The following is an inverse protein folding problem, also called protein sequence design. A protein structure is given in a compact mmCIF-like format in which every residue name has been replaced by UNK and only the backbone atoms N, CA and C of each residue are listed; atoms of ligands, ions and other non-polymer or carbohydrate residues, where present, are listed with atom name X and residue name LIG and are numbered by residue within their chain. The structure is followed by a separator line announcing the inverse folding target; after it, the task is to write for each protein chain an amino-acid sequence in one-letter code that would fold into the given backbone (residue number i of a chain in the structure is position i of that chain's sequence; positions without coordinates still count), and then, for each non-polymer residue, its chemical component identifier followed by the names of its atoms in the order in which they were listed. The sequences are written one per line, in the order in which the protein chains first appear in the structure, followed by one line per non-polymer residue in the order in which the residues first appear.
data_IF_519458421221
#
_entry.id   IF_519458421221
#
_cell.length_a   1.000
_cell.length_b   1.000
_cell.length_c   1.000
_cell.angle_alpha   90.00
_cell.angle_beta   90.00
_cell.angle_gamma   90.00
#
_symmetry.space_group_name_H-M   'P 1'
#
loop_
_entity.id
_entity.type
_entity.pdbx_description
1 polymer ?
#
# COMPACT_ATOMS: atom_id res chain seq x y z
N UNK A 1 -17.39 18.39 0.05
CA UNK A 1 -17.62 16.90 0.00
C UNK A 1 -17.57 15.99 -0.86
N UNK A 2 -17.91 16.32 -2.42
CA UNK A 2 -17.93 15.29 -3.22
C UNK A 2 -17.00 14.73 -3.62
N UNK A 3 -15.60 15.16 -3.08
CA UNK A 3 -13.86 14.49 -3.27
C UNK A 3 -14.06 13.26 -2.53
N UNK A 4 -14.52 13.85 -1.09
CA UNK A 4 -14.67 12.71 0.02
C UNK A 4 -15.54 11.61 -0.41
N UNK A 5 -16.71 11.59 -0.85
CA UNK A 5 -17.74 10.29 -1.51
C UNK A 5 -17.09 9.74 -2.51
N UNK A 6 -15.84 10.17 -2.94
CA UNK A 6 -15.27 9.41 -4.41
C UNK A 6 -13.98 8.42 -3.53
N UNK A 7 -13.37 9.14 -2.10
CA UNK A 7 -12.91 8.59 -1.29
C UNK A 7 -13.56 7.28 -0.65
N UNK A 8 -14.59 7.58 -0.51
CA UNK A 8 -15.47 6.47 0.85
C UNK A 8 -14.92 5.39 0.26
N UNK A 9 -15.00 4.46 1.30
CA UNK A 9 -14.37 2.85 1.24
C UNK A 9 -12.98 2.62 0.03
N UNK A 10 -12.78 3.69 -0.68
CA UNK A 10 -11.70 3.54 -1.00
C UNK A 10 -9.73 3.36 -0.25
N UNK A 11 -9.12 2.06 -0.14
CA UNK A 11 -7.78 1.58 -0.31
C UNK A 11 -6.46 2.40 -0.15
N UNK A 12 -5.65 3.28 0.67
CA UNK A 12 -4.71 3.95 0.28
C UNK A 12 -3.19 2.98 0.91
N UNK A 13 -1.96 2.43 0.30
CA UNK A 13 -1.08 1.54 0.58
C UNK A 13 -0.02 2.40 0.87
N UNK A 14 0.46 2.10 1.52
CA UNK A 14 1.91 2.82 2.47
C UNK A 14 3.02 2.51 0.78
N UNK A 15 3.84 3.81 0.78
CA UNK A 15 4.89 3.36 -0.06
C UNK A 15 6.22 4.35 0.16
N UNK A 16 6.15 4.80 1.37
CA UNK A 16 7.40 5.11 1.78
C UNK A 16 8.10 4.73 3.31
N UNK A 17 7.72 3.28 3.72
CA UNK A 17 8.79 2.53 4.37
C UNK A 17 10.12 1.98 3.60
N UNK A 18 11.04 1.46 4.81
CA UNK A 18 12.13 1.15 3.69
C UNK A 18 11.59 -1.11 3.84
N UNK A 19 12.36 -1.32 2.90
CA UNK A 19 12.44 -2.66 2.74
C UNK A 19 12.04 -3.62 3.63
N UNK A 20 12.95 -3.13 4.87
CA UNK A 20 13.03 -4.13 6.14
C UNK A 20 11.65 -3.55 7.54
N UNK A 21 11.01 -2.93 6.67
CA UNK A 21 9.95 -2.46 7.65
C UNK A 21 8.41 -3.67 7.87
N UNK A 22 8.59 -3.56 9.44
CA UNK A 22 7.36 -4.81 9.30
C UNK A 22 6.04 -4.59 9.36
N UNK A 23 5.77 -3.13 9.06
CA UNK A 23 4.65 -2.34 9.05
C UNK A 23 4.14 -3.06 7.76
N UNK A 24 4.99 -3.99 6.34
CA UNK A 24 4.58 -4.15 5.28
C UNK A 24 3.42 -5.55 6.13
N UNK A 25 4.19 -6.04 7.37
CA UNK A 25 3.20 -7.41 7.65
C UNK A 25 1.78 -7.17 8.34
N UNK A 26 1.63 -5.44 9.01
CA UNK A 26 0.98 -4.98 9.41
C UNK A 26 -0.35 -5.44 9.01
N UNK A 27 -1.86 -5.32 9.71
CA UNK A 27 -3.38 -4.88 9.05
C UNK A 27 -3.60 -3.93 8.58
N UNK A 28 -2.77 -3.03 9.28
CA UNK A 28 -3.14 -1.23 8.74
C UNK A 28 -1.65 -0.90 7.44
N UNK A 29 -1.23 -1.82 6.82
CA UNK A 29 -0.30 -1.81 5.95
C UNK A 29 -1.24 -0.52 4.88
N UNK A 30 -2.49 -0.59 4.56
CA UNK A 30 -3.49 0.07 3.63
C UNK A 30 -4.74 0.69 5.00
N UNK A 31 -4.75 1.75 4.77
CA UNK A 31 -5.84 2.59 5.58
C UNK A 31 -7.41 2.56 4.49
N UNK A 32 -8.43 2.56 5.16
CA UNK A 32 -9.95 2.73 3.87
C UNK A 32 -10.28 4.20 4.68
N UNK A 33 -10.46 4.85 3.69
CA UNK A 33 -11.27 5.92 3.83
C UNK A 33 -12.93 5.42 4.26
N UNK A 34 -13.28 5.60 5.69
CA UNK A 34 -14.69 5.37 5.95
C UNK A 34 -15.38 7.22 6.30
N UNK A 35 -16.47 7.52 5.60
CA UNK A 35 -17.49 8.65 6.07
C UNK A 35 -18.03 8.43 7.02
N UNK A 36 -18.20 8.82 8.02
CA UNK A 36 -19.02 8.87 9.29
C UNK A 36 -20.47 8.78 8.86
N UNK A 37 -21.69 7.68 8.92
CA UNK A 37 -23.13 7.86 8.60
C UNK A 37 -23.34 8.42 9.78
N UNK A 38 -23.22 8.52 10.65
CA UNK A 38 -23.46 8.83 12.16
C UNK A 38 -23.38 10.06 12.49
N UNK A 39 -22.12 10.85 11.85
CA UNK A 39 -21.49 12.09 12.04
C UNK A 39 -20.94 12.91 10.70
N UNK A 40 -22.20 13.25 9.77
CA UNK A 40 -21.75 13.85 8.46
C UNK A 40 -20.90 15.32 8.54
N UNK A 41 -20.22 14.89 7.58
CA UNK A 41 -18.50 15.64 8.18
C UNK A 41 -17.40 15.57 8.68
N UNK A 42 -17.52 13.87 9.17
CA UNK A 42 -16.48 13.10 9.94
C UNK A 42 -15.83 12.58 9.08
N UNK A 43 -14.66 11.61 8.88
CA UNK A 43 -13.77 10.54 8.77
C UNK A 43 -12.87 9.98 9.91
N UNK A 44 -14.00 8.68 10.41
CA UNK A 44 -13.58 8.34 11.86
C UNK A 44 -14.21 9.71 13.05
N UNK A 45 -12.22 9.41 13.59
CA UNK A 45 -12.69 10.69 14.25
C UNK A 45 -12.21 12.15 14.09
N UNK A 46 -11.74 12.23 12.57
CA UNK A 46 -11.46 13.69 12.30
C UNK A 46 -12.37 14.08 11.57
N UNK A 47 -12.64 15.57 11.78
CA UNK A 47 -13.62 16.93 11.19
C UNK A 47 -13.13 17.12 9.62
N UNK A 48 -14.08 17.14 8.85
CA UNK A 48 -13.51 17.30 7.45
C UNK A 48 -13.25 18.90 7.62
N UNK A 49 -12.26 19.55 6.96
CA UNK A 49 -12.34 21.19 7.18
C UNK A 49 -12.97 21.61 5.75
N UNK A 50 -12.00 20.98 4.42
CA UNK A 50 -12.01 21.41 3.11
C UNK A 50 -12.20 20.15 2.16
N UNK A 51 -11.89 20.52 0.73
CA UNK A 51 -11.94 19.22 -0.11
C UNK A 51 -10.63 17.81 0.21
N UNK A 52 -9.77 18.39 0.84
CA UNK A 52 -8.31 17.84 0.82
C UNK A 52 -7.85 17.31 2.27
N UNK A 53 -8.82 17.87 3.16
CA UNK A 53 -8.06 18.00 4.50
C UNK A 53 -9.20 17.35 5.52
N UNK A 54 -8.88 16.15 6.27
CA UNK A 54 -9.92 16.35 7.50
C UNK A 54 -8.63 16.18 8.94
N UNK A 55 -8.95 16.72 9.97
CA UNK A 55 -7.98 17.07 11.31
C UNK A 55 -9.01 16.43 12.29
N UNK A 56 -8.13 15.77 12.88
CA UNK A 56 -8.63 15.29 14.88
C UNK A 56 -8.77 16.23 15.40
N UNK A 57 -9.63 16.78 16.46
CA UNK A 57 -10.15 18.61 17.07
C UNK A 57 -9.76 17.79 18.43
N UNK A 58 -9.26 16.69 18.31
CA UNK A 58 -9.14 16.20 20.13
C UNK A 58 -7.73 16.71 20.17
N UNK A 59 -7.55 16.96 21.15
CA UNK A 59 -6.52 17.26 22.19
C UNK A 59 -6.81 15.89 23.58
N UNK A 60 -5.95 15.00 23.16
CA UNK A 60 -5.93 14.16 24.37
C UNK A 60 -4.56 14.25 24.88
N UNK A 61 -4.06 14.82 26.61
CA UNK A 61 -2.94 14.74 27.02
C UNK A 61 -2.16 13.38 26.99
N UNK A 62 -0.95 13.67 26.90
CA UNK A 62 0.09 12.51 27.29
C UNK A 62 0.21 11.81 25.52
N UNK A 63 0.50 10.10 25.76
CA UNK A 63 0.47 9.01 25.00
C UNK A 63 -0.61 9.19 24.19
N UNK A 64 -1.55 9.19 24.31
CA UNK A 64 -3.17 8.74 23.96
C UNK A 64 -3.27 9.82 23.03
N UNK A 65 -2.72 11.47 22.72
CA UNK A 65 -2.65 12.10 21.63
C UNK A 65 -1.59 12.24 20.93
N UNK A 66 -1.20 11.69 20.98
CA UNK A 66 0.65 11.19 20.04
C UNK A 66 -0.05 10.81 19.10
N UNK A 67 -1.10 9.62 18.70
CA UNK A 67 -1.72 8.90 17.99
C UNK A 67 -2.52 9.42 16.35
N UNK A 68 -3.25 10.65 17.17
CA UNK A 68 -4.08 11.48 16.32
C UNK A 68 -3.12 11.80 15.37
N UNK A 69 -3.51 11.57 13.99
CA UNK A 69 -3.03 12.19 12.80
C UNK A 69 -4.12 12.87 12.17
N UNK A 70 -3.78 13.95 10.75
CA UNK A 70 -4.13 14.23 9.74
C UNK A 70 -4.22 13.85 8.83
N UNK A 71 -5.68 13.75 8.18
CA UNK A 71 -5.52 13.38 6.33
C UNK A 71 -5.49 14.52 6.03
N UNK A 72 -3.98 14.65 4.87
CA UNK A 72 -4.20 15.30 3.87
C UNK A 72 -4.13 14.57 2.23
N UNK A 73 -4.71 15.19 1.28
CA UNK A 73 -4.73 14.64 -0.13
C UNK A 73 -4.36 15.26 -0.81
N UNK A 74 -3.16 15.07 -2.09
CA UNK A 74 -3.11 15.37 -2.78
C UNK A 74 -2.73 14.50 -3.75
N UNK A 75 -2.94 15.46 -5.37
CA UNK A 75 -2.67 14.85 -6.63
C UNK A 75 -1.12 14.69 -7.54
N UNK A 76 -0.12 14.14 -7.26
CA UNK A 76 0.92 13.89 -7.85
C UNK A 76 1.13 13.07 -9.46
N UNK A 77 1.14 13.30 -10.23
CA UNK A 77 1.62 12.77 -11.39
C UNK A 77 0.25 12.28 -12.02
N UNK A 78 -1.24 12.52 -11.75
CA UNK A 78 -2.29 11.96 -12.03
C UNK A 78 -2.48 11.02 -11.24
N UNK A 79 -1.91 10.39 -10.06
CA UNK A 79 -2.55 9.60 -9.02
C UNK A 79 -2.57 10.38 -7.69
N UNK A 80 -3.50 10.12 -6.77
CA UNK A 80 -3.62 10.85 -5.79
C UNK A 80 -2.91 10.00 -4.99
N UNK A 81 -2.60 10.54 -3.51
CA UNK A 81 -1.89 10.10 -2.24
C UNK A 81 -2.35 10.59 -1.32
N UNK A 82 -2.27 10.27 0.24
CA UNK A 82 -3.03 10.38 1.17
C UNK A 82 -1.57 10.68 2.21
N UNK A 83 -1.33 11.81 2.73
CA UNK A 83 -0.29 11.52 3.95
C UNK A 83 -0.79 11.83 5.30
N UNK A 84 -0.25 10.98 6.27
CA UNK A 84 -0.87 10.59 7.44
C UNK A 84 0.47 11.04 8.19
N UNK A 85 0.96 12.13 8.90
CA UNK A 85 1.83 12.37 9.75
C UNK A 85 3.23 11.99 8.91
N UNK A 86 4.31 11.40 9.21
CA UNK A 86 4.91 11.01 8.16
C UNK A 86 4.57 9.88 7.41
N UNK A 87 3.73 9.32 7.62
CA UNK A 87 3.16 8.11 6.76
C UNK A 87 2.80 8.69 4.96
N UNK A 88 3.13 7.83 4.05
CA UNK A 88 2.84 8.42 2.70
C UNK A 88 1.88 7.18 2.27
N UNK A 89 1.04 7.25 1.38
CA UNK A 89 -0.23 5.97 1.07
C UNK A 89 -0.59 6.70 -0.68
N UNK A 90 -0.55 6.19 -1.14
CA UNK A 90 -1.29 5.72 -2.95
C UNK A 90 -2.47 5.07 -2.62
N UNK A 91 -3.46 5.89 -3.70
CA UNK A 91 -4.98 5.47 -4.16
C UNK A 91 -4.69 4.10 -4.84
N UNK A 92 -5.49 3.20 -4.20
CA UNK A 92 -5.61 2.26 -5.41
C UNK A 92 -5.89 1.89 -6.67
N UNK A 93 -6.69 3.23 -6.88
CA UNK A 93 -6.98 3.58 -8.12
C UNK A 93 -6.15 3.91 -8.75
N UNK A 94 -4.96 4.30 -8.15
CA UNK A 94 -3.38 4.63 -9.12
C UNK A 94 -2.04 3.77 -8.66
N UNK A 95 -3.08 2.16 -8.88
CA UNK A 95 -2.48 1.20 -8.51
C UNK A 95 -2.76 0.23 -9.79
N UNK A 96 -1.51 0.04 -10.68
CA UNK A 96 -2.38 -1.16 -11.67
C UNK A 96 -2.01 -2.59 -11.39
N UNK A 97 -1.89 -3.50 -12.41
CA UNK A 97 -2.14 -4.71 -12.18
C UNK A 97 -0.68 -5.98 -12.25
N UNK A 98 -0.57 -6.46 -11.99
CA UNK A 98 0.85 -7.70 -12.41
C UNK A 98 -0.03 -8.34 -13.40
N UNK A 99 1.04 -8.76 -14.36
CA UNK A 99 0.91 -8.89 -15.62
C UNK A 99 1.46 -10.65 -15.23
N UNK A 100 0.78 -11.42 -15.42
CA UNK A 100 1.36 -13.08 -15.35
C UNK A 100 1.59 -13.08 -16.55
N UNK A 101 2.86 -13.12 -16.50
CA UNK A 101 4.02 -13.79 -17.65
C UNK A 101 5.19 -14.09 -17.15
N UNK A 102 5.90 -14.58 -18.22
CA UNK A 102 6.88 -15.59 -17.89
C UNK A 102 8.27 -14.76 -17.14
N UNK A 103 8.27 -13.85 -17.48
CA UNK A 103 9.34 -12.60 -17.30
C UNK A 103 9.17 -11.09 -17.40
N UNK A 104 9.21 -10.11 -16.11
CA UNK A 104 9.17 -9.15 -16.32
C UNK A 104 10.29 -8.11 -15.64
N UNK A 105 9.94 -7.14 -15.73
CA UNK A 105 10.90 -5.88 -14.82
C UNK A 105 10.50 -4.66 -14.51
N UNK A 106 10.61 -4.63 -12.83
CA UNK A 106 10.08 -3.42 -12.40
C UNK A 106 11.29 -2.88 -11.92
N UNK A 107 11.25 -0.97 -12.10
CA UNK A 107 11.99 -0.53 -11.19
C UNK A 107 11.92 0.52 -10.09
N UNK A 108 12.03 0.80 -9.10
CA UNK A 108 11.91 1.83 -8.31
C UNK A 108 11.93 3.33 -8.91
N UNK A 109 11.05 3.97 -9.20
CA UNK A 109 11.27 5.53 -9.50
C UNK A 109 12.09 6.02 -8.65
N UNK A 110 11.88 7.23 -8.85
CA UNK A 110 12.95 8.71 -8.66
C UNK A 110 12.41 8.86 -7.18
N UNK A 111 10.80 9.00 -6.75
CA UNK A 111 10.46 9.27 -6.00
C UNK A 111 10.88 8.09 -4.71
N UNK A 112 11.46 7.17 -4.82
CA UNK A 112 11.76 6.26 -4.34
C UNK A 112 10.47 5.59 -3.46
N UNK A 113 9.37 5.39 -4.04
CA UNK A 113 7.85 4.85 -3.36
C UNK A 113 7.96 3.51 -3.93
N UNK A 114 7.15 2.62 -2.62
CA UNK A 114 6.92 1.14 -3.13
C UNK A 114 6.13 1.14 -4.64
N UNK A 115 6.56 -0.11 -4.48
CA UNK A 115 5.76 -0.36 -6.21
C UNK A 115 4.60 -1.18 -5.99
N UNK A 116 3.05 -0.50 -5.32
CA UNK A 116 2.17 -1.67 -5.33
C UNK A 116 1.55 -2.11 -7.12
N UNK A 117 1.45 -3.38 -7.04
CA UNK A 117 0.37 -4.06 -7.69
C UNK A 117 -0.82 -5.05 -7.81
N UNK A 118 -1.55 -4.95 -8.09
CA UNK A 118 -3.30 -6.13 -7.89
C UNK A 118 -2.61 -7.35 -8.63
N UNK A 119 -3.03 -8.04 -7.60
CA UNK A 119 -2.96 -9.69 -8.30
C UNK A 119 -4.74 -10.02 -8.57
N UNK A 120 -4.84 -9.93 -10.13
CA UNK A 120 -6.72 -10.88 -10.48
C UNK A 120 -5.93 -11.94 -11.22
N UNK A 121 -6.82 -12.59 -11.30
CA UNK A 121 -6.77 -14.21 -11.61
C UNK A 121 -5.56 -15.13 -12.16
N UNK A 122 -4.81 -14.93 -11.03
CA UNK A 122 -3.50 -15.56 -11.26
C UNK A 122 -3.50 -17.33 -11.23
N UNK A 123 -4.90 -17.78 -10.67
CA UNK A 123 -4.81 -19.17 -10.15
C UNK A 123 -3.87 -19.56 -9.44
N UNK A 124 -4.48 -21.07 -8.99
CA UNK A 124 -3.87 -21.56 -7.77
C UNK A 124 -2.58 -21.90 -7.81
N UNK A 125 -2.03 -22.56 -9.08
CA UNK A 125 -1.04 -23.00 -9.07
C UNK A 125 0.08 -21.92 -9.71
N UNK A 126 0.46 -20.39 -9.18
CA UNK A 126 1.47 -19.85 -9.60
C UNK A 126 2.10 -19.43 -8.55
N UNK A 127 3.60 -19.15 -8.72
CA UNK A 127 4.40 -19.01 -7.66
C UNK A 127 4.85 -17.95 -8.68
N UNK A 128 5.50 -16.79 -7.64
CA UNK A 128 6.75 -15.59 -8.33
C UNK A 128 7.77 -15.59 -7.62
N UNK A 129 9.01 -15.22 -8.46
CA UNK A 129 10.17 -15.60 -8.16
C UNK A 129 10.75 -14.41 -8.29
N UNK A 130 11.17 -13.74 -8.22
CA UNK A 130 12.05 -12.42 -7.77
C UNK A 130 13.56 -12.64 -7.41
N UNK A 131 13.98 -11.84 -8.45
CA UNK A 131 15.78 -12.01 -8.26
C UNK A 131 15.54 -10.43 -8.03
N UNK A 132 16.45 -10.07 -6.71
CA UNK A 132 16.57 -8.71 -6.36
C UNK A 132 18.11 -8.76 -5.57
N UNK A 133 18.78 -7.66 -5.60
CA UNK A 133 19.73 -7.06 -4.79
C UNK A 133 19.83 -7.49 -2.81
N UNK A 134 20.57 -7.38 -2.47
CA UNK A 134 20.42 -7.43 -0.80
C UNK A 134 20.15 -6.00 -0.52
N UNK A 135 19.13 -5.76 0.72
CA UNK A 135 18.64 -4.76 1.33
C UNK A 135 17.64 -4.04 0.22
N UNK A 136 16.77 -5.23 -0.66
CA UNK A 136 14.86 -5.15 -0.83
C UNK A 136 14.51 -6.34 -0.32
N UNK A 137 12.98 -5.82 -0.74
CA UNK A 137 12.10 -6.73 -0.48
C UNK A 137 10.55 -6.69 -1.40
N UNK A 138 10.40 -7.43 -0.97
CA UNK A 138 8.53 -7.66 -2.04
C UNK A 138 7.56 -8.42 -1.00
N UNK A 139 6.32 -8.23 -0.70
CA UNK A 139 5.32 -8.59 0.32
C UNK A 139 4.43 -9.14 -0.64
N UNK A 140 3.67 -10.01 -0.61
CA UNK A 140 2.34 -10.70 -1.11
C UNK A 140 1.32 -10.48 -0.23
N UNK A 141 -0.10 -9.98 -0.47
CA UNK A 141 -1.12 -10.04 0.18
C UNK A 141 -2.05 -11.09 -0.62
N UNK A 142 -2.96 -11.70 0.71
CA UNK A 142 -4.08 -12.29 0.14
C UNK A 142 -5.32 -11.92 0.68
N UNK A 143 -6.36 -11.57 0.27
CA UNK A 143 -7.61 -11.03 1.40
C UNK A 143 -6.91 -9.44 2.51
N UNK A 144 -6.10 -9.05 2.03
CA UNK A 144 -5.59 -7.92 2.50
C UNK A 144 -4.93 -8.18 3.93
N UNK A 145 -4.48 -9.72 3.93
CA UNK A 145 -3.36 -9.91 4.94
C UNK A 145 -2.16 -10.13 3.97
N UNK A 146 -0.79 -9.94 4.99
CA UNK A 146 0.08 -10.51 4.03
C UNK A 146 0.76 -11.86 4.18
N UNK A 147 0.75 -12.48 3.29
CA UNK A 147 1.03 -14.32 3.40
C UNK A 147 2.55 -14.62 3.14
N UNK A 148 3.01 -13.25 2.83
CA UNK A 148 4.44 -13.28 2.75
C UNK A 148 5.23 -12.03 2.50
N UNK A 149 6.50 -11.75 3.51
CA UNK A 149 7.34 -10.49 3.34
C UNK A 149 9.01 -11.24 3.28
N UNK A 150 9.50 -10.87 2.07
CA UNK A 150 10.91 -11.63 1.68
C UNK A 150 11.97 -11.00 2.69
N UNK A 151 11.85 -10.01 3.19
CA UNK A 151 13.16 -9.50 3.98
C UNK A 151 12.85 -10.23 6.32
N UNK A 152 11.54 -11.04 6.00
CA UNK A 152 11.20 -11.89 7.41
C UNK A 152 11.50 -13.26 6.44
N UNK A 153 11.10 -13.93 5.66
CA UNK A 153 10.90 -14.95 5.14
C UNK A 153 12.22 -15.13 4.62
N UNK A 154 13.49 -14.06 3.94
CA UNK A 154 14.54 -14.45 3.48
C UNK A 154 14.55 -15.37 1.98
N UNK A 155 13.21 -15.51 1.82
CA UNK A 155 12.62 -16.06 0.59
C UNK A 155 12.43 -15.35 -1.02
N UNK A 156 12.82 -16.07 -2.21
CA UNK A 156 13.09 -14.86 -2.97
C UNK A 156 12.11 -15.30 -4.18
N UNK A 157 10.75 -16.42 -3.05
CA UNK A 157 9.79 -17.11 -4.07
C UNK A 157 8.59 -16.95 -3.18
N UNK A 158 7.32 -16.95 -3.75
CA UNK A 158 6.27 -16.63 -3.05
C UNK A 158 5.06 -17.13 -3.55
N UNK A 159 4.32 -18.39 -2.67
CA UNK A 159 2.89 -18.26 -4.10
C UNK A 159 2.11 -17.12 -4.14
N UNK A 160 1.68 -16.97 -5.25
CA UNK A 160 0.70 -16.11 -5.65
C UNK A 160 -0.71 -16.18 -5.15
N UNK A 161 -1.31 -15.52 -4.81
CA UNK A 161 -3.26 -15.98 -4.11
C UNK A 161 -3.89 -15.73 -5.72
N UNK A 162 -4.73 -16.04 -6.03
CA UNK A 162 -5.53 -15.65 -7.28
C UNK A 162 -5.96 -14.45 -7.07
N UNK A 163 -6.54 -13.86 -5.96
CA UNK A 163 -6.63 -12.24 -6.29
C UNK A 163 -6.20 -11.67 -4.82
N UNK A 164 -5.07 -10.56 -5.13
CA UNK A 164 -4.31 -10.01 -4.04
C UNK A 164 -3.90 -8.35 -4.56
N UNK A 165 -2.46 -8.06 -3.66
CA UNK A 165 -1.52 -7.76 -4.05
C UNK A 165 -0.55 -7.70 -3.87
N UNK A 166 0.30 -7.28 -4.11
CA UNK A 166 2.33 -7.07 -4.37
C UNK A 166 2.54 -5.89 -4.17
N UNK A 167 3.41 -5.76 -3.09
CA UNK A 167 4.20 -4.81 -3.10
C UNK A 167 5.88 -4.63 -3.35
N UNK A 168 7.02 -3.77 -4.11
CA UNK A 168 7.94 -4.15 -4.37
C UNK A 168 8.81 -2.70 -3.47
N UNK A 169 9.62 -2.59 -2.89
CA UNK A 169 10.72 -2.22 -2.01
C UNK A 169 11.75 -2.17 -1.99
N UNK A 170 12.45 -1.05 -2.35
CA UNK A 170 13.54 -0.63 -2.26
C UNK A 170 13.76 0.88 -2.61
N UNK A 171 15.29 0.96 -2.33
CA UNK A 171 16.04 2.28 -3.11
C UNK A 171 15.72 2.66 -4.51
N UNK A 172 15.72 4.30 -4.53
CA UNK A 172 15.13 4.31 -5.94
C UNK A 172 16.47 3.67 -7.25
N UNK A 173 16.02 3.53 -7.86
CA UNK A 173 16.95 2.79 -9.37
C UNK A 173 16.97 0.77 -8.85
N UNK A 174 16.30 0.58 -7.70
CA UNK A 174 16.30 -0.57 -7.68
C UNK A 174 15.59 -1.27 -8.56
N UNK A 175 16.05 -2.62 -9.12
CA UNK A 175 15.93 -2.98 -10.25
C UNK A 175 15.05 -4.57 -9.53
N UNK A 176 13.65 -4.70 -9.79
CA UNK A 176 13.54 -6.36 -9.16
C UNK A 176 12.82 -7.21 -10.63
N UNK A 177 13.47 -8.25 -11.04
CA UNK A 177 13.48 -9.62 -12.21
C UNK A 177 12.81 -10.09 -11.67
N UNK A 178 11.27 -10.38 -12.04
CA UNK A 178 10.33 -11.35 -12.26
C UNK A 178 10.57 -12.30 -12.79
N UNK A 179 10.11 -13.35 -12.12
CA UNK A 179 9.67 -14.46 -13.26
C UNK A 179 8.00 -15.01 -12.27
N UNK A 180 7.29 -15.46 -13.53
CA UNK A 180 5.99 -16.40 -12.40
C UNK A 180 6.15 -17.30 -13.70
N UNK A 181 5.75 -18.78 -12.59
CA UNK A 181 5.83 -20.09 -12.78
C UNK A 181 4.43 -20.90 -12.39
N UNK A 182 4.39 -21.96 -13.09
CA UNK A 182 3.21 -22.58 -12.74
C UNK A 182 3.87 -23.79 -11.66
N UNK A 183 3.14 -24.29 -10.57
CA UNK A 183 3.62 -24.66 -9.73
C UNK A 183 3.02 -26.31 -10.03
N UNK A 184 3.87 -27.78 -10.44
CA UNK A 184 2.83 -29.10 -10.21
C UNK A 184 2.95 -29.41 -9.30
#
# INVERSE_FOLDING_TARGET
MQAWRERDGVRYYIVNEKFSSQYYADPEVAVVVLLSKEQPGYVGDRQIIDENTAVSPIQIPGMGGRDLTDYMFYVQDGKEYMKMSNILLINEKGVGELPIVERAEYTIGPDGHAMWFRITDAGDDKEIIVDMPEERSFAVYAEGQCIGLSCITGHREARLPNEGMIAFVGAVGTVFDVRIETVE
#
